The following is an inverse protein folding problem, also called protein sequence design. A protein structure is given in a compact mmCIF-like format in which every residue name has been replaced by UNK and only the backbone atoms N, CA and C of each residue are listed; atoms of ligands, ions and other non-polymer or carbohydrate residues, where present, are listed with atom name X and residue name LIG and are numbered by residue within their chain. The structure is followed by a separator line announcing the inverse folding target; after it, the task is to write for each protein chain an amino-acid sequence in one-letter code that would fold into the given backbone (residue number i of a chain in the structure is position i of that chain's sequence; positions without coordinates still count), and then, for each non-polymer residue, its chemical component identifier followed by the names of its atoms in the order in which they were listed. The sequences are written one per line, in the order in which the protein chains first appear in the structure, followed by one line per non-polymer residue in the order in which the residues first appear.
data_IF_338452499640
#
_entry.id   IF_338452499640
#
_cell.length_a   1.000
_cell.length_b   1.000
_cell.length_c   1.000
_cell.angle_alpha   90.00
_cell.angle_beta   90.00
_cell.angle_gamma   90.00
#
_symmetry.space_group_name_H-M   'P 1'
#
loop_
_entity.id
_entity.type
_entity.pdbx_description
1 polymer ?
#
# COMPACT_ATOMS: atom_id res chain seq x y z
N UNK A 1 14.44 15.15 12.21
CA UNK A 1 12.99 15.09 12.63
C UNK A 1 12.98 13.26 13.33
N UNK A 2 12.10 13.17 14.37
CA UNK A 2 12.07 11.86 15.04
C UNK A 2 11.42 10.90 13.71
N UNK A 3 12.73 9.82 13.49
CA UNK A 3 12.40 8.68 12.46
C UNK A 3 10.94 7.89 12.97
N UNK A 4 10.86 7.77 14.13
CA UNK A 4 10.03 7.00 15.03
C UNK A 4 8.20 8.23 14.68
N UNK A 5 8.45 9.59 14.74
CA UNK A 5 7.38 10.10 14.10
C UNK A 5 7.17 10.18 12.94
N UNK A 6 7.86 10.08 11.70
CA UNK A 6 8.00 9.72 10.49
C UNK A 6 7.29 8.12 10.20
N UNK A 7 7.42 7.27 10.76
CA UNK A 7 7.20 6.11 10.57
C UNK A 7 5.31 6.02 10.95
N UNK A 8 5.12 6.36 12.21
CA UNK A 8 3.91 6.76 12.34
C UNK A 8 2.83 7.43 11.82
N UNK A 9 3.44 8.74 10.67
CA UNK A 9 2.96 9.34 10.30
C UNK A 9 2.48 8.45 8.34
N UNK A 10 3.19 7.51 8.52
CA UNK A 10 3.45 6.84 7.21
C UNK A 10 2.36 5.92 7.67
N UNK A 11 2.14 5.09 8.58
CA UNK A 11 1.61 3.90 9.29
C UNK A 11 -0.17 4.38 9.22
N UNK A 12 -0.53 6.02 9.76
CA UNK A 12 -1.23 6.83 9.60
C UNK A 12 -1.92 7.07 8.48
N UNK A 13 -0.74 7.10 7.02
CA UNK A 13 -1.54 7.06 6.12
C UNK A 13 -1.40 6.29 5.25
N UNK A 14 -1.12 4.95 5.76
CA UNK A 14 -1.67 3.32 4.81
C UNK A 14 -2.68 3.28 5.97
N UNK A 15 -3.05 3.64 6.93
CA UNK A 15 -4.74 3.31 6.94
C UNK A 15 -5.64 4.28 6.44
N UNK A 16 -5.42 5.37 6.43
CA UNK A 16 -6.63 5.91 5.41
C UNK A 16 -6.46 5.55 3.78
N UNK A 17 -5.27 4.92 2.99
CA UNK A 17 -5.70 4.29 2.24
C UNK A 17 -6.25 2.75 1.76
N UNK A 18 -6.27 2.10 2.93
CA UNK A 18 -6.73 1.21 3.05
C UNK A 18 -8.40 1.41 3.45
N UNK A 19 -8.87 2.85 4.02
CA UNK A 19 -9.99 2.60 4.35
C UNK A 19 -10.77 3.33 2.82
N UNK A 20 -10.06 4.04 2.55
CA UNK A 20 -10.88 4.90 1.08
C UNK A 20 -10.81 3.48 -0.49
N UNK A 21 -9.78 2.35 0.36
CA UNK A 21 -10.34 1.32 -0.83
C UNK A 21 -10.84 0.64 -0.35
N UNK A 22 -11.19 0.04 0.58
CA UNK A 22 -12.08 -1.46 1.18
C UNK A 22 -12.71 -2.36 0.47
N UNK A 23 -13.71 -0.91 -0.40
CA UNK A 23 -14.65 -1.60 -0.99
C UNK A 23 -14.39 -1.92 -2.79
N UNK A 24 -13.15 -2.18 -2.78
CA UNK A 24 -12.35 -2.37 -4.05
C UNK A 24 -13.01 -3.63 -4.48
N UNK A 25 -14.16 -3.64 -6.04
CA UNK A 25 -14.31 -5.17 -6.65
C UNK A 25 -12.92 -5.41 -7.71
N UNK A 26 -12.44 -6.19 -8.23
CA UNK A 26 -11.52 -6.57 -9.80
C UNK A 26 -12.29 -6.26 -10.65
N UNK A 27 -12.50 -5.07 -10.84
CA UNK A 27 -13.49 -4.55 -11.88
C UNK A 27 -12.53 -3.64 -12.30
N UNK A 28 -12.75 -2.74 -13.79
CA UNK A 28 -12.05 -1.45 -13.97
C UNK A 28 -12.69 -0.48 -13.10
N UNK A 29 -13.26 -0.57 -12.19
CA UNK A 29 -13.59 0.84 -11.48
C UNK A 29 -12.19 1.66 -11.44
N UNK A 30 -12.76 2.52 -10.25
CA UNK A 30 -11.99 3.51 -10.21
C UNK A 30 -10.41 3.15 -10.41
N UNK A 31 -9.41 3.68 -11.26
CA UNK A 31 -8.14 2.93 -11.85
C UNK A 31 -7.16 3.38 -10.38
N UNK A 32 -7.51 5.12 -10.45
CA UNK A 32 -6.91 5.67 -8.92
C UNK A 32 -7.01 5.10 -7.71
N UNK A 33 -8.54 4.34 -7.05
CA UNK A 33 -8.16 3.78 -6.17
C UNK A 33 -7.65 2.64 -6.29
N UNK A 34 -7.46 1.77 -7.50
CA UNK A 34 -6.35 0.28 -7.24
C UNK A 34 -5.24 1.13 -7.82
N UNK A 35 -4.74 2.39 -7.71
CA UNK A 35 -3.34 2.81 -7.40
C UNK A 35 -2.90 2.86 -6.12
N UNK A 36 -3.91 3.40 -5.56
CA UNK A 36 -3.89 4.04 -4.01
C UNK A 36 -3.91 2.73 -3.24
N UNK A 37 -4.34 1.98 -3.78
CA UNK A 37 -4.35 0.40 -2.96
C UNK A 37 -2.39 -0.29 -2.84
N UNK A 38 -2.34 0.16 -4.34
CA UNK A 38 -1.28 -0.87 -4.67
C UNK A 38 0.30 0.03 -3.67
N UNK A 39 -0.24 1.22 -3.98
CA UNK A 39 0.98 2.26 -3.31
C UNK A 39 1.15 1.90 -1.77
N UNK A 40 -0.46 1.79 -0.86
CA UNK A 40 -0.07 1.70 0.72
C UNK A 40 0.01 -0.19 0.86
N UNK A 41 0.07 -0.96 -0.38
CA UNK A 41 1.24 -1.88 0.21
C UNK A 41 2.36 -1.96 -0.32
N UNK A 42 3.09 -1.32 -1.05
CA UNK A 42 4.50 -0.83 -1.58
C UNK A 42 4.97 -0.21 -0.17
N UNK A 43 4.63 0.95 0.28
CA UNK A 43 4.38 0.95 2.18
C UNK A 43 4.60 0.81 3.08
N UNK A 44 3.64 -0.26 3.23
CA UNK A 44 3.42 -1.74 3.99
C UNK A 44 4.81 -2.77 3.90
N UNK A 45 5.52 -2.59 2.83
CA UNK A 45 6.37 -3.32 2.57
C UNK A 45 7.79 -2.87 3.11
N UNK A 46 8.41 -1.45 3.11
CA UNK A 46 8.83 -1.09 3.51
C UNK A 46 8.78 -0.46 4.85
N UNK A 47 7.99 -0.84 5.68
CA UNK A 47 7.58 -0.37 7.01
C UNK A 47 7.50 -2.24 7.83
N UNK A 48 7.46 -2.78 7.05
CA UNK A 48 7.98 -4.46 7.36
C UNK A 48 9.38 -4.50 7.60
N UNK A 49 10.18 -4.18 6.56
CA UNK A 49 11.12 -4.50 6.80
C UNK A 49 11.49 -3.28 7.51
N UNK A 50 11.40 -2.29 8.03
CA UNK A 50 11.74 -1.49 9.31
C UNK A 50 11.44 -2.25 10.77
N UNK A 51 10.60 -3.14 10.89
CA UNK A 51 9.92 -4.18 12.16
C UNK A 51 8.66 -3.51 12.56
N UNK A 52 7.58 -2.65 11.81
CA UNK A 52 6.88 -2.52 11.96
C UNK A 52 5.71 -3.24 12.02
N UNK A 53 6.23 -4.65 11.50
CA UNK A 53 4.90 -5.59 11.16
C UNK A 53 3.83 -6.10 11.98
N UNK A 54 3.65 -5.54 13.42
CA UNK A 54 3.10 -5.21 14.49
C UNK A 54 1.78 -4.21 14.38
N UNK A 55 2.47 -2.73 14.15
CA UNK A 55 1.92 -1.55 13.85
C UNK A 55 1.05 -1.87 12.84
N UNK A 56 1.66 -2.75 11.94
CA UNK A 56 0.72 -2.33 10.42
C UNK A 56 -0.14 -3.86 10.48
N UNK A 57 -0.30 -5.05 11.25
CA UNK A 57 -1.68 -5.58 11.55
C UNK A 57 -2.15 -4.81 12.19
N UNK A 58 -2.40 -4.21 13.55
CA UNK A 58 -3.26 -3.57 14.71
C UNK A 58 -3.77 -2.46 13.52
N UNK A 59 -3.45 -2.39 12.24
CA UNK A 59 -4.39 -1.04 11.58
C UNK A 59 -4.93 -1.65 10.15
N UNK A 60 -4.67 -2.64 9.56
CA UNK A 60 -4.98 -2.95 7.93
C UNK A 60 -4.91 -4.30 7.96
N UNK A 61 -5.68 -4.68 7.46
CA UNK A 61 -5.62 -6.38 6.90
C UNK A 61 -4.97 -6.56 5.25
N UNK A 62 -3.92 -6.08 5.29
CA UNK A 62 -2.77 -6.00 4.17
C UNK A 62 -2.99 -7.04 3.35
N UNK A 63 -2.96 -6.52 2.03
CA UNK A 63 -2.86 -7.91 1.19
C UNK A 63 -1.83 -8.53 0.59
N UNK A 64 -2.06 -9.93 0.35
CA UNK A 64 -1.00 -10.71 0.62
C UNK A 64 -0.07 -10.42 -1.30
N UNK A 65 1.07 -10.93 -0.88
CA UNK A 65 2.15 -11.12 -1.74
C UNK A 65 1.60 -11.12 -3.04
N UNK A 66 0.69 -12.46 -3.05
CA UNK A 66 0.15 -12.84 -4.72
C UNK A 66 -1.45 -12.22 -5.03
N UNK A 67 -1.74 -10.45 -4.32
CA UNK A 67 -2.83 -10.55 -4.76
C UNK A 67 -3.35 -9.96 -6.00
N UNK A 68 -2.15 -10.12 -6.77
CA UNK A 68 -2.40 -9.76 -8.24
C UNK A 68 -2.19 -11.02 -9.37
N UNK A 69 -2.00 -12.25 -8.67
CA UNK A 69 -1.45 -13.19 -9.26
C UNK A 69 -2.26 -14.21 -10.81
N UNK A 70 -1.90 -13.82 -11.91
CA UNK A 70 -2.81 -14.28 -13.21
C UNK A 70 -3.77 -12.50 -13.43
N UNK A 71 -3.16 -11.66 -12.82
CA UNK A 71 -4.42 -10.19 -13.53
C UNK A 71 -3.01 -9.11 -13.86
N UNK A 72 -1.85 -9.00 -13.39
CA UNK A 72 -1.13 -8.16 -13.77
C UNK A 72 -1.66 -7.08 -14.69
N UNK A 73 -1.63 -7.68 -15.94
CA UNK A 73 -1.98 -7.08 -17.06
C UNK A 73 -3.64 -6.63 -17.98
N UNK A 74 -4.27 -6.88 -16.76
CA UNK A 74 -5.24 -6.17 -16.39
C UNK A 74 -4.90 -4.43 -16.02
N UNK A 75 -6.05 -3.65 -16.54
CA UNK A 75 -5.81 -2.33 -16.35
C UNK A 75 -6.00 -1.92 -14.90
N UNK A 76 -6.85 -2.31 -13.66
CA UNK A 76 -6.54 -1.83 -12.91
C UNK A 76 -5.15 -2.85 -12.01
N UNK A 77 -4.86 -3.84 -12.43
CA UNK A 77 -3.89 -4.96 -12.00
C UNK A 77 -2.14 -3.79 -12.39
N UNK A 78 -2.48 -3.29 -13.49
CA UNK A 78 -1.15 -2.55 -13.69
C UNK A 78 -1.21 -1.21 -12.99
N UNK A 79 -2.40 -0.87 -12.70
CA UNK A 79 -2.46 0.42 -11.82
C UNK A 79 -2.12 0.52 -10.03
N UNK A 80 -2.57 -0.72 -9.57
CA UNK A 80 -1.94 -1.37 -8.37
C UNK A 80 -0.45 -1.52 -8.79
N UNK A 81 0.34 -2.23 -9.71
CA UNK A 81 1.48 -2.57 -9.83
C UNK A 81 2.12 -1.85 -9.66
N UNK A 82 2.05 -0.57 -10.26
CA UNK A 82 2.64 0.87 -10.35
C UNK A 82 2.56 1.83 -8.82
N UNK A 83 1.30 1.77 -8.43
CA UNK A 83 0.79 2.35 -7.18
C UNK A 83 1.94 1.33 -6.06
N UNK A 84 2.23 0.61 -6.43
CA UNK A 84 3.07 -0.59 -4.99
C UNK A 84 4.56 -0.05 -5.17
N UNK A 85 5.04 0.04 -6.75
CA UNK A 85 6.55 0.28 -7.16
C UNK A 85 6.57 1.57 -6.19
N UNK A 86 5.43 2.77 -6.76
CA UNK A 86 5.96 3.93 -6.33
C UNK A 86 5.81 4.06 -4.81
N UNK A 87 4.87 3.47 -4.27
CA UNK A 87 4.65 3.56 -2.70
C UNK A 87 6.07 2.91 -1.73
N UNK A 88 6.91 1.80 -2.43
CA UNK A 88 7.76 1.43 -1.91
C UNK A 88 8.86 2.15 -2.18
N UNK A 89 9.40 2.92 -3.15
CA UNK A 89 9.89 4.18 -3.76
C UNK A 89 10.34 5.13 -2.79
N UNK A 90 9.00 5.51 -2.79
CA UNK A 90 8.37 7.22 -2.10
C UNK A 90 9.09 6.13 -0.64
N UNK A 91 8.18 6.16 -0.24
CA UNK A 91 8.28 5.76 1.63
C UNK A 91 9.89 5.49 1.58
N UNK A 92 10.80 5.00 1.03
CA UNK A 92 12.29 4.88 1.18
C UNK A 92 13.08 6.06 0.99
N UNK A 93 12.36 6.98 0.50
CA UNK A 93 13.10 8.63 0.06
C UNK A 93 12.76 9.36 1.21
N UNK A 94 11.98 8.98 1.48
CA UNK A 94 11.19 10.15 2.56
C UNK A 94 11.12 9.60 4.21
N UNK A 95 11.76 8.62 4.43
CA UNK A 95 12.02 8.18 5.60
C UNK A 95 13.74 8.39 6.31
#
# INVERSE_FOLDING_TARGET
MDRDKRIQQLLDLVGRLYAETGELSESDGDLQLWYNRGYANGMIQVLRELGAADQIAARVEADTADRLAGQEFLPWGKAYLHGFEMGDRETREVL
#
